data_IF_697771517363
#
_entry.id   IF_697771517363
#
_cell.length_a   1.000
_cell.length_b   1.000
_cell.length_c   1.000
_cell.angle_alpha   90.00
_cell.angle_beta   90.00
_cell.angle_gamma   90.00
#
_symmetry.space_group_name_H-M   'P 1'
#
loop_
_entity.id
_entity.type
_entity.pdbx_description
1 polymer ?
#
# COMPACT_ATOMS: atom_id res chain seq x y z
N UNK A 1 -10.04 -5.97 -6.86
CA UNK A 1 -8.55 -6.73 -5.97
C UNK A 1 -9.33 -6.09 -4.48
N UNK A 2 -8.75 -6.25 -3.21
CA UNK A 2 -8.16 -5.25 -1.49
C UNK A 2 -7.37 -6.66 -1.17
N UNK A 3 -6.05 -6.05 -0.71
CA UNK A 3 -5.02 -6.94 -0.23
C UNK A 3 -4.79 -5.78 1.11
N UNK A 4 -5.45 -6.87 2.49
CA UNK A 4 -4.82 -6.39 3.56
C UNK A 4 -4.13 -6.79 4.19
N UNK A 5 -2.92 -6.22 5.07
CA UNK A 5 -2.26 -6.48 6.56
C UNK A 5 -3.19 -7.21 7.62
N UNK A 6 -2.42 -7.67 8.18
CA UNK A 6 -3.43 -8.46 9.79
C UNK A 6 -3.79 -6.84 10.74
N UNK A 7 -3.08 -6.16 10.65
CA UNK A 7 -3.93 -4.62 11.36
C UNK A 7 -5.12 -4.51 11.20
N UNK A 8 -5.66 -5.06 9.44
CA UNK A 8 -6.75 -4.66 9.05
C UNK A 8 -8.12 -6.00 8.82
N UNK A 9 -7.07 -6.89 9.48
CA UNK A 9 -7.77 -8.34 9.59
C UNK A 9 -9.14 -8.71 10.77
N UNK A 10 -10.58 -8.32 9.97
CA UNK A 10 -11.63 -8.97 10.60
C UNK A 10 -12.68 -9.75 9.71
N UNK A 11 -12.83 -10.26 9.82
CA UNK A 11 -14.09 -11.65 9.04
C UNK A 11 -15.07 -10.60 8.80
N UNK A 12 -15.95 -9.86 9.50
CA UNK A 12 -17.15 -8.72 9.55
C UNK A 12 -16.77 -8.38 7.97
N UNK A 13 -15.62 -7.94 7.73
CA UNK A 13 -15.39 -7.02 6.35
C UNK A 13 -14.97 -7.83 5.50
N UNK A 14 -14.36 -9.04 5.84
CA UNK A 14 -14.33 -10.23 4.43
C UNK A 14 -15.59 -10.65 4.33
N UNK A 15 -16.49 -10.60 5.10
CA UNK A 15 -18.01 -10.79 4.41
C UNK A 15 -18.62 -9.38 3.68
N UNK A 16 -18.39 -8.52 4.39
CA UNK A 16 -18.44 -7.18 3.53
C UNK A 16 -18.39 -7.01 1.94
N UNK A 17 -17.29 -7.22 1.67
CA UNK A 17 -16.31 -7.12 0.47
C UNK A 17 -17.08 -8.51 -0.60
N UNK A 18 -16.95 -9.72 0.15
CA UNK A 18 -17.63 -10.59 -0.91
C UNK A 18 -19.63 -10.35 -0.85
N UNK A 19 -20.33 -9.90 0.01
CA UNK A 19 -21.46 -9.75 -0.01
C UNK A 19 -21.60 -8.25 -1.45
N UNK A 20 -20.71 -7.61 -1.55
CA UNK A 20 -20.47 -6.38 -2.38
C UNK A 20 -20.04 -6.87 -3.81
N UNK A 21 -19.90 -8.19 -3.76
CA UNK A 21 -19.19 -8.53 -5.26
C UNK A 21 -17.62 -7.86 -5.36
N UNK A 22 -16.96 -7.85 -4.14
CA UNK A 22 -15.56 -7.78 -3.96
C UNK A 22 -14.96 -8.70 -4.02
N UNK A 23 -13.43 -8.63 -4.51
CA UNK A 23 -12.35 -10.04 -3.50
C UNK A 23 -11.32 -9.51 -2.71
N UNK A 24 -10.46 -10.02 -2.13
CA UNK A 24 -9.55 -9.44 -1.21
C UNK A 24 -8.64 -10.92 -0.87
N UNK A 25 -7.25 -10.48 -0.49
CA UNK A 25 -6.35 -11.47 0.25
C UNK A 25 -5.73 -10.90 1.06
N UNK A 26 -5.99 -11.54 2.45
CA UNK A 26 -5.34 -11.01 3.58
C UNK A 26 -4.53 -12.33 4.51
N UNK A 27 -3.64 -11.46 5.26
CA UNK A 27 -2.00 -13.03 6.00
C UNK A 27 -3.20 -13.96 7.07
N UNK A 28 -3.33 -14.68 7.15
CA UNK A 28 -4.17 -15.25 8.46
C UNK A 28 -3.66 -15.26 9.26
N UNK A 29 -4.30 -14.51 10.81
CA UNK A 29 -3.45 -14.15 11.72
C UNK A 29 -3.04 -15.29 12.80
N UNK A 30 -2.11 -15.43 13.45
CA UNK A 30 -1.73 -16.96 14.29
C UNK A 30 -2.54 -17.22 15.07
N UNK A 31 -3.28 -15.91 16.02
CA UNK A 31 -4.36 -16.18 16.55
C UNK A 31 -5.48 -16.37 16.02
N UNK A 32 -5.87 -16.11 15.15
CA UNK A 32 -6.71 -16.80 14.36
C UNK A 32 -6.97 -18.59 13.88
N UNK A 33 -8.30 -19.32 14.60
CA UNK A 33 -8.06 -20.17 14.10
C UNK A 33 -9.52 -20.61 13.68
N UNK A 34 -9.80 -20.63 12.77
CA UNK A 34 -11.76 -20.72 12.45
C UNK A 34 -11.15 -22.35 12.26
N UNK A 35 -12.21 -22.83 12.12
CA UNK A 35 -12.50 -24.37 11.96
C UNK A 35 -13.00 -24.52 10.36
N UNK A 36 -12.18 -25.94 9.80
CA UNK A 36 -12.06 -26.42 8.50
C UNK A 36 -13.87 -26.92 8.50
N UNK A 37 -13.97 -26.56 7.61
CA UNK A 37 -15.32 -27.10 6.52
C UNK A 37 -15.21 -28.00 5.29
N UNK A 38 -13.85 -27.55 4.89
CA UNK A 38 -14.04 -28.59 3.32
C UNK A 38 -12.71 -28.59 3.29
N UNK A 39 -11.74 -30.17 2.80
CA UNK A 39 -10.34 -29.93 1.76
C UNK A 39 -10.78 -29.83 0.52
N UNK A 40 -10.18 -28.69 -0.36
CA UNK A 40 -10.11 -28.19 -1.46
C UNK A 40 -9.58 -28.50 -2.54
N UNK A 41 -8.72 -29.85 -1.76
CA UNK A 41 -7.92 -30.68 -2.93
C UNK A 41 -7.61 -32.26 -1.95
N UNK A 42 -7.97 -33.05 -3.06
CA UNK A 42 -7.48 -34.14 -2.91
C UNK A 42 -6.04 -34.85 -2.77
N UNK A 43 -5.42 -35.53 -1.64
CA UNK A 43 -4.32 -35.63 -1.09
C UNK A 43 -4.42 -37.30 -1.48
N UNK A 44 -2.80 -37.82 -1.84
CA UNK A 44 -2.66 -39.30 -2.50
C UNK A 44 -1.82 -39.49 -0.80
N UNK A 45 -2.45 -40.78 -0.93
CA UNK A 45 -1.88 -41.65 0.62
C UNK A 45 -2.35 -41.67 1.86
N UNK A 46 -1.94 -41.69 2.87
CA UNK A 46 -2.25 -41.89 4.04
C UNK A 46 -2.40 -40.32 4.70
N UNK A 47 -3.06 -39.68 4.14
CA UNK A 47 -3.58 -37.84 4.05
C UNK A 47 -4.41 -37.73 5.59
N UNK A 48 -3.90 -36.71 6.86
CA UNK A 48 -5.09 -36.53 7.84
C UNK A 48 -6.08 -36.33 7.50
N UNK A 49 -7.18 -36.24 7.75
CA UNK A 49 -8.57 -35.78 6.80
C UNK A 49 -8.30 -33.84 7.98
N UNK A 50 -8.33 -32.80 7.40
CA UNK A 50 -8.83 -31.85 8.08
C UNK A 50 -9.72 -31.18 8.47
N UNK A 51 -11.01 -32.15 7.92
CA UNK A 51 -12.36 -31.69 8.24
C UNK A 51 -13.01 -31.74 9.65
N UNK A 52 -13.36 -30.54 10.22
CA UNK A 52 -14.47 -30.86 11.37
C UNK A 52 -12.82 -30.13 12.35
N UNK A 53 -11.44 -30.04 12.09
CA UNK A 53 -10.42 -29.67 13.00
C UNK A 53 -10.32 -27.88 12.47
N UNK A 54 -9.56 -27.17 13.81
CA UNK A 54 -9.04 -26.03 13.00
C UNK A 54 -7.57 -25.74 12.67
N UNK A 55 -7.48 -24.52 11.58
CA UNK A 55 -6.39 -24.29 11.26
C UNK A 55 -4.97 -24.75 11.87
N UNK A 56 -5.19 -23.68 12.69
CA UNK A 56 -3.99 -23.69 13.62
C UNK A 56 -3.13 -24.95 14.64
N UNK A 57 -4.54 -25.65 14.84
CA UNK A 57 -4.08 -27.31 15.43
C UNK A 57 -3.37 -28.11 14.83
N UNK A 58 -3.57 -28.05 13.12
CA UNK A 58 -3.33 -29.10 12.24
C UNK A 58 -2.12 -28.94 11.90
N UNK A 59 -1.57 -27.08 11.41
CA UNK A 59 -0.95 -26.92 10.42
C UNK A 59 0.61 -27.41 10.66
N UNK A 60 1.14 -27.05 12.05
CA UNK A 60 2.52 -27.53 12.46
C UNK A 60 2.47 -29.05 12.21
N UNK A 61 1.67 -29.86 11.69
CA UNK A 61 1.72 -31.25 11.65
C UNK A 61 2.06 -31.85 10.59
N UNK A 62 1.37 -31.23 9.42
CA UNK A 62 1.43 -30.94 7.73
C UNK A 62 2.41 -31.23 6.93
N UNK A 63 2.50 -31.94 6.50
CA UNK A 63 3.82 -32.15 5.73
C UNK A 63 3.07 -32.21 4.25
N UNK A 64 3.11 -31.45 3.54
CA UNK A 64 2.55 -30.67 2.16
C UNK A 64 3.07 -29.80 1.43
N UNK A 65 3.19 -29.76 0.45
CA UNK A 65 3.58 -28.27 -0.16
C UNK A 65 2.89 -27.10 -0.16
N UNK A 66 1.49 -27.16 -0.40
CA UNK A 66 0.54 -26.55 -0.28
C UNK A 66 -0.84 -26.40 0.99
N UNK A 67 -1.61 -26.12 1.54
CA UNK A 67 -2.85 -26.34 2.22
C UNK A 67 -3.77 -25.27 1.62
N UNK A 68 -4.96 -26.02 1.00
CA UNK A 68 -6.52 -25.42 0.68
C UNK A 68 -7.53 -25.72 0.86
N UNK A 69 -8.08 -25.33 1.75
CA UNK A 69 -9.57 -25.44 2.31
C UNK A 69 -10.27 -24.56 2.61
N UNK A 70 -11.65 -24.48 3.17
CA UNK A 70 -12.46 -23.79 3.14
C UNK A 70 -12.93 -23.97 4.38
N UNK A 71 -12.44 -22.85 5.43
CA UNK A 71 -12.93 -22.57 6.75
C UNK A 71 -14.29 -21.70 6.94
N UNK A 72 -15.18 -21.95 8.38
CA UNK A 72 -16.02 -21.30 8.53
C UNK A 72 -15.59 -20.31 9.74
N UNK A 73 -15.66 -18.60 9.23
CA UNK A 73 -15.55 -17.56 10.26
C UNK A 73 -16.98 -16.91 10.97
N UNK A 74 -17.01 -16.88 12.01
CA UNK A 74 -18.06 -16.60 12.78
C UNK A 74 -17.03 -15.11 12.95
N UNK A 75 -18.51 -14.16 13.20
CA UNK A 75 -18.60 -13.05 13.68
C UNK A 75 -19.81 -12.48 14.15
N UNK A 76 -19.51 -11.21 15.09
CA UNK A 76 -20.54 -10.57 15.25
C UNK A 76 -20.94 -9.40 14.39
N UNK A 77 -22.19 -9.07 14.05
CA UNK A 77 -23.01 -7.74 13.30
C UNK A 77 -22.73 -6.73 14.19
N UNK A 78 -23.04 -5.74 13.20
CA UNK A 78 -23.33 -4.07 13.67
C UNK A 78 -24.83 -4.42 14.61
N UNK A 79 -24.61 -3.56 16.05
CA UNK A 79 -25.98 -3.51 16.96
C UNK A 79 -26.60 -2.93 15.69
N UNK A 80 -28.31 -3.51 15.89
CA UNK A 80 -29.42 -2.89 15.51
C UNK A 80 -30.66 -3.11 16.39
N UNK A 81 -31.17 -1.70 16.83
CA UNK A 81 -32.33 -1.93 18.13
C UNK A 81 -31.55 -2.39 19.68
N UNK A 82 -30.33 -2.32 19.87
CA UNK A 82 -30.24 -2.47 20.98
C UNK A 82 -29.47 -4.00 20.95
N UNK A 83 -29.34 -4.82 20.39
CA UNK A 83 -29.64 -6.01 19.61
C UNK A 83 -28.00 -6.55 18.64
N UNK A 84 -26.99 -7.25 19.04
CA UNK A 84 -26.16 -7.54 18.23
C UNK A 84 -25.87 -9.22 18.43
N UNK A 85 -26.20 -9.42 16.59
CA UNK A 85 -26.11 -10.51 16.47
C UNK A 85 -24.96 -11.04 15.94
N UNK A 86 -24.61 -12.45 16.15
CA UNK A 86 -23.89 -13.49 15.01
C UNK A 86 -24.09 -13.37 13.95
N UNK A 87 -23.08 -13.90 13.07
CA UNK A 87 -23.36 -14.40 11.58
C UNK A 87 -21.96 -15.30 11.63
N UNK A 88 -22.12 -16.28 10.60
CA UNK A 88 -20.71 -17.04 9.92
C UNK A 88 -20.68 -16.65 8.54
N UNK A 89 -19.76 -17.15 7.85
CA UNK A 89 -19.30 -16.96 6.68
C UNK A 89 -18.45 -18.27 6.41
N UNK A 90 -18.49 -19.01 5.30
CA UNK A 90 -16.94 -19.80 4.64
C UNK A 90 -16.27 -19.07 4.11
N UNK A 91 -14.67 -19.02 4.07
CA UNK A 91 -13.92 -18.40 3.33
C UNK A 91 -12.79 -19.49 2.98
N UNK A 92 -12.27 -19.49 1.80
CA UNK A 92 -10.66 -20.12 1.07
C UNK A 92 -9.39 -19.64 2.40
N UNK A 93 -9.09 -20.75 3.05
CA UNK A 93 -7.55 -20.93 3.53
C UNK A 93 -6.90 -21.17 2.74
N UNK A 94 -5.31 -20.83 2.27
CA UNK A 94 -4.60 -21.25 1.63
C UNK A 94 -3.24 -21.49 2.31
N UNK A 95 -2.79 -22.13 2.50
CA UNK A 95 -1.01 -22.29 3.04
C UNK A 95 -0.22 -22.33 2.36
N UNK A 96 0.93 -21.86 2.38
CA UNK A 96 1.99 -21.98 1.39
C UNK A 96 2.86 -22.08 2.17
N UNK A 97 3.60 -23.31 1.84
CA UNK A 97 5.42 -23.79 2.68
C UNK A 97 6.20 -22.51 2.90
N UNK A 98 7.17 -21.98 3.43
CA UNK A 98 8.05 -21.48 3.51
C UNK A 98 9.27 -22.63 3.75
N UNK A 99 10.41 -22.61 2.38
CA UNK A 99 11.40 -23.41 2.13
C UNK A 99 12.50 -23.84 3.43
N UNK A 100 12.78 -22.10 3.98
CA UNK A 100 13.47 -21.67 5.29
C UNK A 100 13.19 -22.21 6.31
N UNK A 101 11.89 -22.19 6.29
CA UNK A 101 11.11 -22.06 8.25
C UNK A 101 10.51 -23.25 8.39
N UNK A 102 9.99 -24.13 7.41
CA UNK A 102 9.45 -25.48 7.76
C UNK A 102 8.17 -24.92 8.12
N UNK A 103 7.16 -23.81 8.17
CA UNK A 103 6.32 -22.74 8.52
C UNK A 103 5.02 -22.49 7.42
N UNK A 104 4.11 -22.61 7.45
CA UNK A 104 3.07 -22.18 6.23
C UNK A 104 2.91 -20.48 6.60
N UNK A 105 2.70 -20.05 5.68
CA UNK A 105 2.22 -18.43 5.13
C UNK A 105 0.94 -18.72 4.54
N UNK A 106 0.37 -19.09 5.55
CA UNK A 106 -1.21 -18.64 5.58
C UNK A 106 -1.98 -17.63 5.10
N UNK A 107 -2.84 -17.79 4.23
CA UNK A 107 -3.61 -16.88 3.76
C UNK A 107 -5.18 -16.75 3.91
N UNK A 108 -6.03 -15.84 3.70
CA UNK A 108 -7.64 -16.02 3.40
C UNK A 108 -8.23 -15.39 2.70
N UNK A 109 -9.19 -15.82 1.67
CA UNK A 109 -9.41 -14.74 0.48
C UNK A 109 -11.12 -15.50 0.28
N UNK A 110 -11.46 -15.21 -0.28
CA UNK A 110 -12.83 -15.28 -1.10
C UNK A 110 -12.69 -15.84 -2.75
N UNK A 111 -11.07 -15.64 -3.45
CA UNK A 111 -11.04 -15.43 -4.72
C UNK A 111 -11.16 -17.54 -5.19
N UNK A 112 -11.92 -17.26 -6.13
CA UNK A 112 -11.81 -18.71 -6.86
C UNK A 112 -11.01 -19.67 -6.85
N UNK A 113 -10.92 -21.14 -6.32
CA UNK A 113 -9.93 -21.37 -6.67
C UNK A 113 -9.50 -22.31 -7.87
N UNK A 114 -10.38 -22.61 -8.82
CA UNK A 114 -10.58 -22.36 -10.29
C UNK A 114 -9.74 -21.67 -11.11
N UNK A 115 -9.27 -20.24 -10.67
CA UNK A 115 -8.90 -19.42 -11.18
C UNK A 115 -7.45 -18.77 -10.58
N UNK A 116 -7.11 -19.09 -9.10
CA UNK A 116 -6.61 -18.53 -8.62
C UNK A 116 -5.66 -20.20 -7.30
N UNK A 117 -4.71 -20.35 -7.78
CA UNK A 117 -3.59 -21.77 -7.41
C UNK A 117 -3.09 -21.15 -6.01
N UNK A 118 -2.94 -21.61 -5.29
CA UNK A 118 -2.12 -21.42 -4.01
C UNK A 118 -0.82 -20.22 -4.08
N UNK A 119 -0.16 -20.70 -4.97
CA UNK A 119 1.32 -20.42 -5.49
C UNK A 119 0.74 -18.83 -5.67
N UNK A 120 -0.06 -18.55 -6.66
CA UNK A 120 -0.81 -17.01 -6.90
C UNK A 120 -1.23 -16.30 -6.30
N UNK A 121 -1.42 -17.05 -4.96
CA UNK A 121 -2.14 -16.29 -3.74
C UNK A 121 -1.10 -15.61 -2.60
N UNK A 122 0.18 -16.13 -2.43
CA UNK A 122 1.37 -15.74 -2.36
C UNK A 122 1.82 -14.28 -3.11
N UNK A 123 2.07 -14.64 -4.82
CA UNK A 123 2.67 -13.86 -5.51
C UNK A 123 1.76 -12.43 -5.48
N UNK A 124 0.01 -12.36 -5.26
CA UNK A 124 -0.62 -11.26 -5.37
C UNK A 124 -0.27 -10.86 -4.14
N UNK A 125 -0.08 -11.85 -2.66
CA UNK A 125 0.29 -11.39 -1.45
C UNK A 125 2.02 -10.12 -0.83
N UNK A 126 2.59 -10.76 -2.29
CA UNK A 126 4.02 -9.66 -2.44
C UNK A 126 3.75 -8.77 -2.51
N UNK A 127 2.64 -8.10 -3.64
CA UNK A 127 2.52 -6.88 -4.19
C UNK A 127 1.80 -5.95 -3.07
N UNK A 128 1.94 -6.76 -1.88
CA UNK A 128 1.59 -5.67 -0.60
C UNK A 128 2.84 -4.80 0.06
N UNK A 129 3.88 -5.38 -0.14
CA UNK A 129 5.27 -4.85 -0.14
C UNK A 129 5.30 -3.53 -0.88
N UNK A 130 4.84 -3.60 -2.25
CA UNK A 130 4.96 -2.08 -2.64
C UNK A 130 4.07 -1.03 -2.23
N UNK A 131 3.40 -1.02 -1.34
CA UNK A 131 2.28 0.00 -0.52
C UNK A 131 3.80 0.14 0.77
N UNK A 132 4.20 -0.54 1.50
CA UNK A 132 5.36 -0.30 2.21
C UNK A 132 6.99 0.39 1.29
N UNK A 133 7.07 0.40 -0.05
CA UNK A 133 7.85 1.05 -0.65
C UNK A 133 7.30 2.54 -1.42
N UNK A 134 6.17 2.33 -1.39
CA UNK A 134 5.07 3.74 -1.67
C UNK A 134 5.48 4.64 -0.85
N UNK A 135 5.20 4.34 1.05
CA UNK A 135 5.21 5.06 1.96
C UNK A 135 6.96 5.46 2.23
N UNK A 136 8.07 4.54 1.99
CA UNK A 136 9.37 5.04 1.64
C UNK A 136 9.78 5.67 0.87
N UNK A 137 8.84 6.07 -0.35
CA UNK A 137 9.60 6.42 -1.79
C UNK A 137 9.21 7.94 -1.37
N UNK A 138 8.07 8.32 -0.77
CA UNK A 138 6.84 9.43 -0.13
C UNK A 138 7.79 10.12 1.07
N UNK A 139 8.38 9.61 1.68
CA UNK A 139 9.64 10.06 2.79
C UNK A 139 10.80 10.35 2.44
N UNK A 140 11.37 9.49 1.62
CA UNK A 140 12.96 9.93 1.31
C UNK A 140 12.43 11.02 -0.25
N UNK A 141 11.89 10.91 -0.80
CA UNK A 141 11.72 11.70 -2.11
C UNK A 141 11.04 12.93 -2.05
N UNK A 142 9.90 12.93 -1.44
CA UNK A 142 9.06 13.91 -1.07
C UNK A 142 8.47 14.61 0.59
N UNK A 143 9.61 14.23 1.41
CA UNK A 143 9.34 14.70 2.57
C UNK A 143 8.51 14.78 3.18
N UNK A 144 7.72 13.48 3.07
CA UNK A 144 6.36 13.57 4.22
C UNK A 144 6.37 13.78 5.20
N UNK A 145 7.34 13.34 6.01
CA UNK A 145 7.93 13.29 7.21
C UNK A 145 8.19 14.40 7.88
N UNK A 146 8.88 15.01 6.81
CA UNK A 146 9.69 16.39 7.47
C UNK A 146 9.31 17.91 7.28
N UNK A 147 8.12 17.81 8.20
CA UNK A 147 7.43 19.06 8.02
C UNK A 147 7.63 19.96 9.16
N UNK A 148 8.11 21.23 9.15
CA UNK A 148 8.54 22.23 9.93
C UNK A 148 7.33 23.27 10.27
N UNK A 149 6.04 22.43 10.30
CA UNK A 149 5.35 23.32 10.62
C UNK A 149 4.04 22.16 11.42
N UNK A 150 3.26 23.15 12.39
CA UNK A 150 2.00 22.20 12.66
C UNK A 150 0.52 22.69 13.08
N UNK A 151 0.27 23.80 12.06
CA UNK A 151 -0.47 23.69 11.36
C UNK A 151 -1.39 23.44 10.48
N UNK A 152 -2.65 22.55 10.27
CA UNK A 152 -3.17 21.95 10.30
C UNK A 152 -3.14 22.11 8.34
N UNK A 153 -3.92 22.98 8.07
CA UNK A 153 -4.24 23.74 6.92
C UNK A 153 -2.12 23.50 5.92
N UNK A 154 -1.84 23.51 6.77
CA UNK A 154 -0.15 23.98 5.86
C UNK A 154 0.08 22.31 5.82
N UNK A 155 -0.25 21.77 6.62
CA UNK A 155 0.35 20.42 6.98
C UNK A 155 -0.53 19.40 5.59
N UNK A 156 -1.85 19.69 5.42
CA UNK A 156 -2.71 19.14 4.36
C UNK A 156 -2.11 19.80 3.13
N UNK A 157 -2.14 20.73 2.71
CA UNK A 157 -1.47 21.16 1.30
C UNK A 157 -0.41 20.53 1.06
N UNK A 158 0.51 20.55 1.78
CA UNK A 158 1.93 19.87 1.73
C UNK A 158 1.59 18.18 1.59
N UNK A 159 0.94 17.73 2.47
CA UNK A 159 0.39 16.18 2.19
C UNK A 159 0.11 16.12 0.40
N UNK A 160 -0.86 17.07 0.06
CA UNK A 160 -1.61 16.93 -1.03
C UNK A 160 -0.47 16.92 -2.13
N UNK A 161 0.17 18.24 -1.75
CA UNK A 161 1.65 18.40 -2.57
C UNK A 161 2.66 17.10 -2.62
N UNK A 162 2.78 16.45 -1.77
CA UNK A 162 3.84 14.85 -2.41
C UNK A 162 2.86 14.47 -2.92
N UNK A 163 1.40 14.11 -2.78
CA UNK A 163 1.12 12.84 -3.47
C UNK A 163 0.77 13.10 -4.87
N UNK A 164 0.27 14.44 -5.36
CA UNK A 164 0.33 14.91 -6.65
C UNK A 164 1.93 14.95 -7.43
N UNK A 165 2.60 15.08 -6.33
CA UNK A 165 3.67 15.55 -7.13
C UNK A 165 4.66 13.91 -7.40
N UNK A 166 4.08 12.60 -6.26
CA UNK A 166 4.12 11.35 -6.62
C UNK A 166 3.30 10.96 -8.00
N UNK A 167 2.25 11.70 -8.17
CA UNK A 167 0.94 11.05 -9.09
C UNK A 167 1.82 11.07 -10.47
N UNK A 168 2.27 12.76 -10.70
CA UNK A 168 2.68 13.00 -12.17
C UNK A 168 4.51 12.42 -12.08
N UNK A 169 4.85 12.32 -11.29
CA UNK A 169 5.95 11.64 -11.36
C UNK A 169 5.92 10.09 -12.03
N UNK A 170 4.82 9.64 -11.51
CA UNK A 170 4.50 7.77 -11.87
C UNK A 170 3.87 8.10 -13.36
N UNK A 171 3.46 8.78 -14.32
CA UNK A 171 2.41 9.26 -15.19
C UNK A 171 3.59 9.29 -16.17
N UNK A 172 4.96 9.85 -15.75
CA UNK A 172 5.94 10.25 -16.34
C UNK A 172 6.43 8.87 -16.44
N UNK A 173 6.89 7.96 -15.67
CA UNK A 173 7.38 6.74 -15.66
C UNK A 173 7.05 5.81 -16.87
N UNK A 174 5.60 6.14 -16.73
CA UNK A 174 4.46 5.39 -17.69
C UNK A 174 4.85 6.13 -19.08
N UNK A 175 5.06 6.65 -19.37
CA UNK A 175 5.73 7.33 -20.58
C UNK A 175 7.04 7.21 -20.69
N UNK A 176 7.92 7.65 -19.92
CA UNK A 176 9.44 7.36 -20.46
C UNK A 176 9.42 5.41 -20.65
N UNK A 177 8.88 4.83 -19.78
CA UNK A 177 9.37 3.23 -19.80
C UNK A 177 8.70 2.90 -21.51
N UNK A 178 6.96 3.60 -21.81
CA UNK A 178 6.71 3.17 -23.03
C UNK A 178 7.71 3.74 -24.28
N UNK A 179 8.21 4.55 -23.75
CA UNK A 179 9.47 5.51 -25.07
C UNK A 179 11.18 4.59 -25.03
N UNK A 180 11.14 3.81 -24.12
CA UNK A 180 12.46 2.87 -23.85
C UNK A 180 12.82 2.03 -24.00
N UNK A 181 13.76 1.42 -24.35
CA UNK A 181 14.14 0.00 -24.68
C UNK A 181 13.51 -1.21 -23.88
N UNK A 182 12.87 -2.39 -23.63
CA UNK A 182 12.46 -3.32 -23.10
C UNK A 182 13.56 -3.67 -21.79
N UNK A 183 14.93 -3.31 -22.32
CA UNK A 183 15.91 -4.17 -21.56
C UNK A 183 15.86 -3.20 -20.42
N UNK A 184 15.55 -1.99 -20.49
CA UNK A 184 16.04 -0.92 -19.49
C UNK A 184 14.78 -1.06 -18.32
N UNK A 185 15.54 -1.40 -17.04
CA UNK A 185 14.29 -1.36 -16.05
C UNK A 185 14.30 0.09 -15.46
N UNK A 186 13.66 0.91 -15.16
CA UNK A 186 13.50 2.47 -14.01
C UNK A 186 13.08 1.97 -12.60
N UNK A 187 13.96 1.48 -11.79
CA UNK A 187 13.05 1.55 -10.42
C UNK A 187 12.48 2.30 -9.50
N UNK A 188 11.37 2.34 -9.32
CA UNK A 188 10.30 3.62 -8.45
C UNK A 188 11.48 4.76 -7.91
N UNK A 189 12.49 4.53 -7.32
CA UNK A 189 12.89 5.53 -6.03
C UNK A 189 13.92 6.13 -7.07
N UNK A 190 14.52 5.23 -7.54
CA UNK A 190 15.81 5.99 -8.56
C UNK A 190 14.95 7.17 -9.50
N UNK A 191 13.73 6.86 -10.15
CA UNK A 191 13.03 7.27 -10.90
C UNK A 191 12.64 8.67 -10.48
N UNK A 192 12.13 8.52 -9.47
CA UNK A 192 11.57 9.19 -7.85
C UNK A 192 12.55 10.53 -8.13
N UNK A 193 13.89 9.90 -7.65
CA UNK A 193 14.88 11.42 -7.57
C UNK A 193 15.18 11.87 -8.82
N UNK A 194 15.54 11.06 -9.40
CA UNK A 194 15.94 11.98 -11.24
C UNK A 194 14.46 12.71 -11.94
N UNK A 195 13.27 12.51 -11.30
CA UNK A 195 12.01 13.29 -11.61
C UNK A 195 13.00 14.49 -10.88
N UNK A 196 12.99 14.47 -9.34
CA UNK A 196 13.13 15.82 -8.41
C UNK A 196 14.11 16.33 -8.84
N UNK A 197 15.03 16.09 -9.16
CA UNK A 197 16.90 16.15 -9.70
C UNK A 197 16.34 17.37 -10.91
N UNK A 198 15.19 16.77 -12.11
CA UNK A 198 14.71 17.63 -12.83
C UNK A 198 13.84 18.43 -13.10
N UNK A 199 12.92 18.82 -11.86
CA UNK A 199 11.29 18.94 -12.25
C UNK A 199 11.66 20.65 -12.06
N UNK A 200 12.79 21.35 -11.96
CA UNK A 200 12.38 22.84 -12.40
C UNK A 200 12.61 23.01 -13.60
N UNK A 201 13.64 22.24 -14.64
CA UNK A 201 13.70 22.10 -16.12
C UNK A 201 12.64 21.48 -16.67
N UNK A 202 11.80 20.63 -16.02
CA UNK A 202 10.19 19.93 -16.96
C UNK A 202 8.96 20.85 -16.66
N UNK A 203 9.06 21.84 -15.30
CA UNK A 203 8.54 22.99 -15.31
C UNK A 203 8.47 23.97 -16.44
N UNK A 204 9.49 24.27 -16.39
CA UNK A 204 9.88 25.46 -17.33
C UNK A 204 9.72 25.06 -18.80
N UNK A 205 10.13 23.81 -18.99
CA UNK A 205 9.68 23.65 -20.69
C UNK A 205 8.11 23.36 -20.78
N UNK A 206 7.24 22.66 -19.46
CA UNK A 206 5.99 22.67 -19.92
C UNK A 206 5.39 24.42 -19.84
N UNK A 207 5.86 25.11 -18.76
CA UNK A 207 5.63 26.53 -19.14
C UNK A 207 5.45 27.19 -20.75
N UNK A 208 6.99 27.08 -21.04
CA UNK A 208 6.75 27.69 -22.14
C UNK A 208 5.99 27.00 -23.13
N UNK A 209 5.56 25.27 -23.20
CA UNK A 209 4.93 25.02 -24.22
C UNK A 209 3.22 25.55 -24.02
N UNK A 210 2.74 25.73 -23.09
CA UNK A 210 1.71 26.10 -22.66
C UNK A 210 1.22 27.79 -22.50
N UNK A 211 2.60 28.61 -23.35
CA UNK A 211 2.53 30.05 -23.39
C UNK A 211 3.05 30.69 -22.17
N UNK A 212 3.46 29.79 -21.36
CA UNK A 212 3.57 30.73 -20.35
C UNK A 212 5.38 30.83 -20.58
N UNK A 213 5.34 32.44 -20.39
CA UNK A 213 6.68 32.69 -20.48
C UNK A 213 7.72 33.18 -18.92
N UNK A 214 8.19 32.62 -18.67
CA UNK A 214 8.34 32.89 -17.10
C UNK A 214 9.23 34.74 -17.27
N UNK A 215 8.77 35.27 -16.40
CA UNK A 215 9.99 36.85 -15.99
C UNK A 215 11.55 36.02 -16.85
N UNK A 216 12.76 36.83 -16.96
CA UNK A 216 13.87 36.88 -17.09
C UNK A 216 14.60 36.52 -15.45
N UNK A 217 15.46 35.52 -16.08
CA UNK A 217 16.35 35.15 -13.75
C UNK A 217 16.41 36.43 -13.43
N UNK A 218 16.99 37.50 -14.36
CA UNK A 218 16.87 39.10 -12.99
C UNK A 218 15.75 39.16 -12.39
N UNK A 219 14.62 39.46 -13.14
CA UNK A 219 13.71 40.14 -12.64
C UNK A 219 12.87 39.00 -11.48
N UNK A 220 13.16 37.70 -12.04
CA UNK A 220 12.98 36.49 -10.68
C UNK A 220 13.42 36.52 -9.71
N UNK A 221 15.09 37.00 -9.88
CA UNK A 221 15.79 36.88 -8.45
C UNK A 221 15.98 38.23 -7.60
N UNK A 222 14.86 39.67 -8.49
CA UNK A 222 14.82 40.60 -7.96
C UNK A 222 13.18 40.51 -7.15
N UNK A 223 12.01 39.95 -7.87
CA UNK A 223 11.18 39.55 -6.96
C UNK A 223 11.07 38.39 -5.66
N UNK A 224 12.04 37.61 -5.99
CA UNK A 224 11.93 36.16 -5.27
C UNK A 224 12.89 36.82 -3.70
N UNK A 225 14.04 37.55 -4.05
CA UNK A 225 15.03 38.50 -2.72
C UNK A 225 14.16 39.87 -2.00
N UNK A 226 12.71 39.84 -2.36
CA UNK A 226 12.40 40.92 -1.77
C UNK A 226 11.65 40.80 -0.32
N UNK A 227 12.12 41.87 0.37
CA UNK A 227 11.64 41.28 1.96
C UNK A 227 10.14 41.32 1.80
N UNK A 228 9.77 39.92 2.20
CA UNK A 228 8.35 39.88 2.06
C UNK A 228 7.28 40.13 3.09
N UNK A 229 7.55 41.12 4.03
CA UNK A 229 7.60 41.49 5.10
C UNK A 229 7.56 42.67 5.11
N UNK A 230 7.78 44.10 4.46
CA UNK A 230 8.26 45.72 4.87
C UNK A 230 8.93 45.67 6.11
N UNK A 231 7.26 45.15 7.05
CA UNK A 231 7.79 46.30 8.19
C UNK A 231 8.59 45.15 9.59
N UNK A 232 9.42 43.89 9.01
CA UNK A 232 9.66 43.34 9.96
C UNK A 232 11.14 43.81 10.01
N UNK A 233 12.17 44.05 10.85
CA UNK A 233 13.10 44.37 11.00
C UNK A 233 14.29 42.97 10.53
N UNK A 234 15.42 43.48 9.33
CA UNK A 234 16.09 42.37 9.34
C UNK A 234 17.37 42.76 10.44
N UNK A 235 17.99 41.76 10.75
CA UNK A 235 18.87 41.59 11.61
C UNK A 235 20.14 42.63 11.60
N UNK A 236 20.40 42.95 10.17
CA UNK A 236 21.03 43.92 9.95
C UNK A 236 20.67 45.36 10.46
N UNK A 237 19.28 45.28 9.93
CA UNK A 237 18.92 46.96 10.11
C UNK A 237 18.51 47.13 11.73
N UNK A 238 18.25 46.25 12.58
CA UNK A 238 17.82 46.20 13.98
C UNK A 238 19.46 46.46 14.48
N UNK A 239 20.56 45.81 14.09
CA UNK A 239 22.19 46.05 14.20
C UNK A 239 22.34 47.74 14.09
N UNK A 240 22.13 48.32 12.87
CA UNK A 240 22.45 49.22 12.47
C UNK A 240 21.54 50.77 13.00
N UNK A 241 20.53 49.90 14.02
CA UNK A 241 19.08 50.94 14.55
C UNK A 241 20.05 51.12 16.23
N UNK A 242 20.68 50.23 16.54
CA UNK A 242 21.40 49.88 17.98
C UNK A 242 22.89 51.04 18.46
N UNK A 243 23.31 51.56 17.32
CA UNK A 243 24.99 51.89 17.51
C UNK A 243 24.21 54.19 16.96
#
# INVERSE_FOLDING_TARGET
MVLFDQAYFKYRRFALIDENNGYFVSRLKPNANPKITAELREWRGDAIPLEGEKIQDVVDNLYREHIDVEVEATFQRREYAGTQSYDSKTFRVVGVLIADADDYHLYITNLPREEFLPADLATIYRCRWEVELLFRELKTQYNLDEFDTSKTYIMEILIYAALLSLLVSRDLLGLVTEQADDEIVFPPERWAATFRSHAQLILFELGEYLGYSPPSLLERLIEDAQKIHQQRPILQETLATAA
#
